data_IF_757236335981
#
_entry.id   IF_757236335981
#
_cell.length_a   1.000
_cell.length_b   1.000
_cell.length_c   1.000
_cell.angle_alpha   90.00
_cell.angle_beta   90.00
_cell.angle_gamma   90.00
#
_symmetry.space_group_name_H-M   'P 1'
#
loop_
_entity.id
_entity.type
_entity.pdbx_description
1 polymer ?
#
# COMPACT_ATOMS: atom_id res chain seq x y z
N UNK A 1 42.19 13.55 -46.51
CA UNK A 1 40.90 13.81 -46.15
C UNK A 1 41.29 13.23 -44.40
N UNK A 2 41.39 13.72 -43.61
CA UNK A 2 41.60 13.47 -42.39
C UNK A 2 40.44 13.25 -41.19
N UNK A 3 40.08 12.58 -41.03
CA UNK A 3 38.69 12.53 -39.86
C UNK A 3 39.37 12.36 -38.42
N UNK A 4 39.47 13.92 -38.07
CA UNK A 4 38.97 13.74 -36.30
C UNK A 4 38.83 12.58 -35.65
N UNK A 5 39.06 11.42 -35.17
CA UNK A 5 38.79 11.21 -33.76
C UNK A 5 39.13 11.52 -32.59
N UNK A 6 38.31 12.52 -32.01
CA UNK A 6 38.02 13.48 -30.68
C UNK A 6 38.19 12.34 -29.11
N UNK A 7 39.00 11.74 -28.90
CA UNK A 7 38.40 10.95 -27.47
C UNK A 7 38.90 12.03 -26.68
N UNK A 8 38.01 12.02 -25.81
CA UNK A 8 37.86 12.92 -24.50
C UNK A 8 37.41 12.20 -23.19
N UNK A 9 38.45 11.84 -22.89
CA UNK A 9 38.80 11.52 -21.71
C UNK A 9 38.59 12.37 -20.69
N UNK A 10 37.54 12.16 -19.85
CA UNK A 10 37.20 13.27 -18.46
C UNK A 10 37.88 12.97 -17.83
N UNK A 11 38.69 13.85 -17.13
CA UNK A 11 39.57 13.41 -15.92
C UNK A 11 38.26 13.64 -14.86
N UNK A 12 38.35 13.14 -14.01
CA UNK A 12 38.25 13.24 -12.65
C UNK A 12 39.30 14.33 -11.93
N UNK A 13 39.25 15.49 -12.00
CA UNK A 13 40.01 16.31 -11.20
C UNK A 13 39.68 16.55 -9.82
N UNK A 14 40.42 15.70 -9.33
CA UNK A 14 40.75 15.61 -7.57
C UNK A 14 39.51 16.69 -6.78
N UNK A 15 38.59 16.70 -6.22
CA UNK A 15 37.75 17.62 -5.22
C UNK A 15 38.50 17.47 -4.29
N UNK A 16 39.44 18.80 -3.73
CA UNK A 16 40.25 18.17 -2.15
C UNK A 16 39.03 18.47 -0.79
N UNK A 17 39.28 17.57 -0.08
CA UNK A 17 38.56 17.22 0.92
C UNK A 17 38.71 18.34 1.74
N UNK A 18 37.41 18.88 2.04
CA UNK A 18 36.78 19.77 3.02
C UNK A 18 37.12 19.56 4.03
N UNK A 19 37.89 19.69 5.07
CA UNK A 19 37.82 19.39 6.69
C UNK A 19 36.46 19.09 7.11
N UNK A 20 36.37 18.26 7.53
CA UNK A 20 35.09 17.93 8.68
C UNK A 20 35.35 18.34 9.88
N UNK A 21 33.99 19.67 9.98
CA UNK A 21 34.36 20.28 11.11
C UNK A 21 33.95 19.26 11.93
N UNK A 22 34.19 19.81 13.33
CA UNK A 22 34.13 18.82 14.69
C UNK A 22 32.84 18.48 14.65
N UNK A 23 32.42 17.48 14.74
CA UNK A 23 30.98 17.44 15.17
C UNK A 23 30.81 17.24 16.40
N UNK A 24 29.81 18.59 16.81
CA UNK A 24 29.49 19.33 18.61
C UNK A 24 28.66 18.17 18.74
N UNK A 25 29.39 17.58 19.64
CA UNK A 25 28.71 16.52 20.61
C UNK A 25 27.19 17.02 21.28
N UNK A 26 25.76 16.80 20.85
CA UNK A 26 24.63 17.49 21.02
C UNK A 26 24.56 17.25 22.44
N UNK A 27 24.62 18.52 23.15
CA UNK A 27 24.37 18.41 24.62
C UNK A 27 23.19 17.83 25.03
N UNK A 28 22.91 17.31 26.37
CA UNK A 28 21.32 17.42 27.02
C UNK A 28 20.95 18.70 27.49
N UNK A 29 19.91 19.14 26.28
CA UNK A 29 19.09 20.38 26.72
C UNK A 29 17.52 19.82 27.74
N UNK A 30 17.71 20.62 28.48
CA UNK A 30 16.30 20.12 29.81
C UNK A 30 15.22 20.46 29.34
N UNK A 31 14.99 21.35 28.12
CA UNK A 31 13.89 21.46 27.58
C UNK A 31 13.27 20.44 26.80
N UNK A 32 13.81 19.76 25.85
CA UNK A 32 13.70 18.87 25.14
C UNK A 32 13.28 17.77 26.04
N UNK A 33 13.69 17.44 27.48
CA UNK A 33 13.80 15.72 28.03
C UNK A 33 12.75 15.38 28.16
N UNK A 34 11.54 16.79 28.56
CA UNK A 34 9.74 16.18 28.19
C UNK A 34 9.48 15.92 26.93
N UNK A 35 9.77 16.30 25.89
CA UNK A 35 8.58 15.45 24.36
C UNK A 35 10.10 14.32 24.31
N UNK A 36 11.03 14.55 25.04
CA UNK A 36 12.09 13.06 24.74
C UNK A 36 11.27 11.78 25.57
N UNK A 37 11.18 12.61 26.80
CA UNK A 37 10.07 11.18 27.35
C UNK A 37 8.66 10.77 27.02
N UNK A 38 8.18 11.67 26.06
CA UNK A 38 6.90 11.23 25.77
C UNK A 38 7.33 10.63 24.48
N UNK A 39 8.54 10.59 23.67
CA UNK A 39 8.38 10.05 22.59
C UNK A 39 9.08 8.28 22.68
N UNK A 40 9.57 8.73 23.96
CA UNK A 40 10.32 6.92 24.42
C UNK A 40 8.93 6.50 24.96
N UNK A 41 8.19 7.06 26.01
CA UNK A 41 7.18 6.35 26.55
C UNK A 41 6.14 5.74 25.02
N UNK A 42 5.79 6.40 24.08
CA UNK A 42 5.35 5.93 22.76
C UNK A 42 6.12 4.88 22.37
N UNK A 43 7.25 4.86 22.20
CA UNK A 43 8.12 4.15 21.87
C UNK A 43 8.47 2.55 22.40
N UNK A 44 8.63 2.57 23.44
CA UNK A 44 8.45 1.14 24.62
C UNK A 44 7.12 1.16 24.71
N UNK A 45 6.49 1.85 24.50
CA UNK A 45 4.60 1.58 24.70
C UNK A 45 4.45 1.05 26.37
N UNK A 46 5.25 2.24 27.25
CA UNK A 46 5.36 2.00 28.59
C UNK A 46 5.69 3.60 29.82
N UNK A 47 4.90 3.79 30.76
CA UNK A 47 4.69 5.00 30.74
C UNK A 47 6.58 5.49 32.02
N UNK A 48 7.05 6.63 31.58
CA UNK A 48 8.46 7.41 32.24
C UNK A 48 8.12 8.39 32.90
N UNK A 49 8.53 8.32 34.51
CA UNK A 49 8.60 9.40 35.41
C UNK A 49 9.15 10.63 34.80
N UNK A 50 9.24 12.12 34.73
CA UNK A 50 10.31 12.86 34.86
C UNK A 50 11.48 12.87 35.16
N UNK A 51 11.54 11.96 36.40
CA UNK A 51 13.21 11.54 36.53
C UNK A 51 13.95 10.52 35.59
N UNK A 52 13.20 9.89 35.11
CA UNK A 52 13.88 8.88 34.12
C UNK A 52 14.83 9.33 33.34
N UNK A 53 15.70 8.80 33.50
CA UNK A 53 17.19 8.94 32.08
C UNK A 53 17.92 7.35 31.78
N UNK A 54 18.19 8.12 30.60
CA UNK A 54 18.52 6.74 29.14
C UNK A 54 20.36 7.06 29.54
N UNK A 55 20.44 5.41 28.94
CA UNK A 55 21.80 5.51 29.03
C UNK A 55 21.97 5.48 27.49
N UNK A 56 23.08 5.98 26.80
CA UNK A 56 23.15 6.00 25.52
C UNK A 56 23.04 4.87 24.65
N UNK A 57 23.55 3.60 25.10
CA UNK A 57 22.82 2.41 24.79
C UNK A 57 21.36 1.97 24.57
N UNK A 58 20.94 2.93 25.56
CA UNK A 58 19.16 2.35 25.14
C UNK A 58 19.14 3.25 24.29
N UNK A 59 20.03 4.20 23.42
CA UNK A 59 19.37 4.58 22.52
C UNK A 59 20.14 4.65 21.60
N UNK A 60 20.65 3.36 20.80
CA UNK A 60 21.12 2.71 19.61
C UNK A 60 20.45 2.10 18.80
N UNK A 61 18.73 1.80 19.49
CA UNK A 61 18.17 1.44 18.91
C UNK A 61 17.05 2.31 18.47
N UNK A 62 17.00 3.13 18.17
CA UNK A 62 16.29 4.06 17.95
C UNK A 62 16.76 4.44 16.40
N UNK A 63 16.04 4.09 15.52
CA UNK A 63 15.81 4.41 13.89
C UNK A 63 15.36 5.69 13.58
N UNK A 64 15.60 6.41 12.86
CA UNK A 64 14.74 8.02 11.99
C UNK A 64 13.44 7.28 11.63
N UNK A 65 13.05 5.72 11.33
CA UNK A 65 11.59 5.92 11.29
C UNK A 65 10.78 5.82 12.59
N UNK A 66 11.28 6.06 13.49
CA UNK A 66 10.52 5.51 15.01
C UNK A 66 10.31 7.17 15.19
N UNK A 67 11.11 8.01 14.65
CA UNK A 67 10.79 9.66 14.92
C UNK A 67 10.28 10.43 13.90
N UNK A 68 9.52 9.89 12.69
CA UNK A 68 9.07 9.92 11.80
C UNK A 68 7.45 9.43 12.10
N UNK A 69 7.70 8.23 12.51
CA UNK A 69 6.29 7.22 12.94
C UNK A 69 5.73 8.16 14.19
N UNK A 70 6.32 8.74 15.07
CA UNK A 70 6.20 9.48 16.26
C UNK A 70 5.34 11.09 15.74
N UNK A 71 6.30 11.31 14.90
CA UNK A 71 5.86 12.75 14.67
C UNK A 71 4.92 12.86 13.03
N UNK A 72 4.75 12.15 12.41
CA UNK A 72 3.60 12.10 11.13
C UNK A 72 2.03 11.32 11.62
N UNK A 73 2.19 9.66 12.42
CA UNK A 73 1.28 9.13 12.66
C UNK A 73 0.34 9.37 14.34
N UNK A 74 1.88 10.03 14.76
CA UNK A 74 0.33 10.35 16.36
C UNK A 74 0.72 11.90 16.21
N UNK A 75 1.65 12.78 16.18
CA UNK A 75 1.62 14.45 16.32
C UNK A 75 0.86 14.65 14.87
N UNK A 76 1.17 14.79 14.12
CA UNK A 76 1.06 15.45 12.83
C UNK A 76 -0.88 15.09 12.95
N UNK A 77 -0.74 13.47 12.41
CA UNK A 77 -2.30 13.16 12.21
C UNK A 77 -3.12 13.64 13.47
N UNK A 78 -2.91 13.60 14.55
CA UNK A 78 -3.81 14.16 15.99
C UNK A 78 -4.04 15.47 15.47
N UNK A 79 -2.88 16.23 15.76
CA UNK A 79 -3.06 17.52 15.58
C UNK A 79 -3.67 17.85 14.65
N UNK A 80 -3.74 17.38 13.20
CA UNK A 80 -3.83 18.20 11.89
C UNK A 80 -6.05 17.69 11.62
N UNK A 81 -6.19 16.68 12.41
CA UNK A 81 -7.40 15.79 12.58
C UNK A 81 -8.54 17.42 13.57
N UNK A 82 -7.89 17.50 14.14
CA UNK A 82 -8.35 18.75 15.24
C UNK A 82 -8.44 20.17 15.13
N UNK A 83 -7.16 20.18 14.09
CA UNK A 83 -7.00 21.44 13.66
C UNK A 83 -8.25 22.34 12.84
N UNK A 84 -8.57 23.71 12.98
CA UNK A 84 -9.66 24.06 13.03
C UNK A 84 -9.25 24.58 11.44
N UNK A 85 -7.88 25.52 10.79
CA UNK A 85 -7.57 26.37 10.18
C UNK A 85 -6.47 25.34 9.30
N UNK A 86 -7.48 24.27 8.41
CA UNK A 86 -6.74 23.63 7.47
C UNK A 86 -6.21 24.29 6.52
N UNK A 87 -6.17 25.51 5.76
CA UNK A 87 -5.68 26.28 5.08
C UNK A 87 -4.48 27.00 4.66
N UNK A 88 -4.39 27.80 5.96
CA UNK A 88 -3.18 28.44 6.34
C UNK A 88 -1.79 27.62 6.57
N UNK A 89 -0.65 28.11 6.06
CA UNK A 89 0.36 27.85 6.43
C UNK A 89 0.85 28.34 7.42
N UNK A 90 1.84 27.71 8.34
CA UNK A 90 2.43 28.51 9.55
C UNK A 90 3.62 29.43 9.11
N UNK A 91 3.52 30.13 9.58
CA UNK A 91 4.42 31.41 10.06
C UNK A 91 5.40 31.41 11.04
N UNK A 92 5.69 30.28 12.11
CA UNK A 92 6.18 30.66 13.16
C UNK A 92 5.11 30.89 14.47
N UNK A 93 4.25 31.54 13.98
CA UNK A 93 2.99 32.28 15.24
C UNK A 93 2.08 32.10 15.29
N UNK A 94 0.97 31.36 14.19
CA UNK A 94 -0.21 31.41 13.87
C UNK A 94 -0.07 30.40 12.33
N UNK A 95 -1.38 30.06 12.65
CA UNK A 95 -1.82 29.46 10.77
C UNK A 95 -1.55 27.78 11.63
N UNK A 96 -1.40 26.63 10.91
CA UNK A 96 -1.01 25.23 10.67
C UNK A 96 0.08 24.71 10.98
N UNK A 97 0.67 24.48 12.03
CA UNK A 97 2.18 24.19 12.72
C UNK A 97 2.02 22.79 11.86
N UNK A 98 1.50 21.91 11.23
CA UNK A 98 1.60 20.94 10.81
C UNK A 98 2.17 21.08 9.20
N UNK A 99 1.69 22.08 8.50
CA UNK A 99 2.00 22.65 7.85
C UNK A 99 3.65 23.64 7.71
N UNK A 100 4.21 23.63 8.52
CA UNK A 100 5.77 24.22 8.69
C UNK A 100 6.95 23.42 8.16
N UNK A 101 7.41 24.55 7.53
CA UNK A 101 8.47 24.31 6.75
C UNK A 101 9.13 23.04 7.21
N UNK A 102 9.64 23.34 8.90
CA UNK A 102 10.85 22.45 9.46
C UNK A 102 10.70 21.09 9.43
N UNK A 103 8.85 21.10 9.93
CA UNK A 103 8.61 19.30 9.88
C UNK A 103 8.32 19.27 8.76
N UNK A 104 7.88 19.52 7.45
CA UNK A 104 7.95 18.88 6.45
C UNK A 104 10.09 18.70 5.67
N UNK A 105 10.53 19.43 6.10
CA UNK A 105 11.70 18.90 5.87
C UNK A 105 12.40 18.12 6.50
N UNK A 106 12.09 17.71 8.01
CA UNK A 106 12.33 16.42 8.29
C UNK A 106 11.67 15.48 7.93
N UNK A 107 10.02 15.22 7.33
CA UNK A 107 9.23 14.32 6.73
C UNK A 107 9.90 14.36 5.38
N UNK A 108 10.47 14.89 4.76
CA UNK A 108 10.97 14.83 3.21
C UNK A 108 12.56 13.58 3.40
N UNK A 109 13.07 14.32 4.69
CA UNK A 109 14.25 13.52 4.88
C UNK A 109 14.54 12.26 5.01
N UNK A 110 13.50 11.52 6.03
CA UNK A 110 12.86 9.94 6.36
C UNK A 110 12.29 9.96 5.41
N UNK A 111 11.82 10.64 4.47
CA UNK A 111 11.04 9.86 2.82
C UNK A 111 12.12 9.54 2.00
N UNK A 112 13.06 10.46 2.04
CA UNK A 112 14.15 10.08 1.11
C UNK A 112 15.57 9.19 2.00
N UNK A 113 14.92 9.05 3.02
CA UNK A 113 16.09 7.82 3.74
C UNK A 113 15.20 6.44 3.47
N UNK A 114 13.81 6.46 3.56
CA UNK A 114 13.13 5.39 3.52
C UNK A 114 13.30 5.03 1.74
N UNK A 115 13.06 5.62 0.85
CA UNK A 115 13.24 5.48 -0.88
C UNK A 115 15.09 4.84 -1.12
N UNK A 116 15.88 5.10 0.01
CA UNK A 116 17.23 4.39 -0.11
C UNK A 116 17.36 3.49 0.14
N UNK A 117 16.10 2.96 0.64
CA UNK A 117 16.47 1.32 1.72
C UNK A 117 17.51 1.60 2.86
N UNK A 118 17.67 3.06 3.66
CA UNK A 118 18.51 3.27 5.04
C UNK A 118 17.14 2.68 5.98
N UNK A 119 16.45 3.27 5.63
CA UNK A 119 14.82 2.45 6.84
C UNK A 119 14.82 0.79 7.42
N UNK A 120 14.28 0.69 7.90
CA UNK A 120 13.52 -0.61 8.25
C UNK A 120 13.02 -1.20 7.18
N UNK A 121 13.33 -2.57 6.60
CA UNK A 121 12.61 -3.09 5.36
C UNK A 121 11.21 -3.30 5.57
N UNK A 122 10.94 -3.27 4.38
CA UNK A 122 9.18 -3.15 4.99
C UNK A 122 8.66 -3.91 5.50
N UNK A 123 7.53 -3.74 6.24
CA UNK A 123 6.61 -5.03 6.79
C UNK A 123 5.08 -5.13 6.08
N UNK A 124 5.29 -4.63 4.94
CA UNK A 124 3.88 -5.49 3.99
C UNK A 124 4.02 -6.82 4.17
N UNK A 125 2.68 -6.74 3.44
CA UNK A 125 3.08 -8.52 3.43
C UNK A 125 3.44 -8.65 2.34
N UNK A 126 4.30 -9.80 2.24
CA UNK A 126 4.85 -10.33 0.29
C UNK A 126 3.42 -10.62 -0.49
N UNK A 127 4.18 -10.14 -1.63
CA UNK A 127 3.18 -10.74 -2.61
C UNK A 127 2.77 -12.26 -2.87
N UNK A 128 1.73 -12.73 -3.29
CA UNK A 128 1.21 -13.86 -3.71
C UNK A 128 2.15 -14.93 -4.64
N UNK A 129 2.62 -16.17 -4.36
CA UNK A 129 3.38 -16.48 -5.06
C UNK A 129 2.66 -17.58 -6.11
N UNK A 130 2.61 -17.68 -7.51
CA UNK A 130 1.58 -18.42 -8.24
C UNK A 130 0.75 -19.39 -8.00
N UNK A 131 1.56 -21.02 -7.00
CA UNK A 131 1.12 -21.62 -6.40
C UNK A 131 0.04 -20.77 -4.83
N UNK A 132 0.22 -20.43 -4.57
CA UNK A 132 -0.62 -19.62 -3.59
C UNK A 132 -1.79 -18.98 -4.32
N UNK A 133 -1.69 -18.56 -5.50
CA UNK A 133 -2.52 -18.16 -5.90
C UNK A 133 -3.37 -19.29 -6.81
N UNK A 134 -2.74 -19.83 -7.28
CA UNK A 134 -3.68 -21.22 -8.15
C UNK A 134 -4.42 -22.07 -6.79
N UNK A 135 -3.66 -21.87 -5.80
CA UNK A 135 -4.74 -22.88 -4.56
C UNK A 135 -6.19 -21.79 -4.20
N UNK A 136 -5.56 -20.28 -3.62
CA UNK A 136 -6.77 -20.05 -3.37
C UNK A 136 -8.02 -19.77 -4.62
N UNK A 137 -7.54 -19.57 -5.74
CA UNK A 137 -8.85 -19.99 -6.97
C UNK A 137 -8.99 -21.35 -6.67
N UNK A 138 -8.46 -22.34 -6.61
CA UNK A 138 -9.39 -23.79 -6.85
C UNK A 138 -10.14 -23.53 -5.09
N UNK A 139 -9.31 -23.27 -4.22
CA UNK A 139 -10.37 -23.50 -3.19
C UNK A 139 -12.04 -22.86 -3.01
N UNK A 140 -12.02 -21.43 -4.21
CA UNK A 140 -12.70 -20.65 -4.27
C UNK A 140 -13.60 -21.27 -4.87
N UNK A 141 -13.28 -22.22 -5.75
CA UNK A 141 -14.38 -22.85 -6.89
C UNK A 141 -15.18 -24.33 -5.64
N UNK A 142 -14.11 -25.09 -4.80
CA UNK A 142 -14.31 -26.26 -4.32
C UNK A 142 -15.16 -25.75 -3.18
N UNK A 143 -15.25 -24.61 -2.51
CA UNK A 143 -16.23 -24.06 -0.80
C UNK A 143 -17.26 -22.78 -1.13
N UNK A 144 -17.20 -22.44 -1.96
CA UNK A 144 -17.51 -20.58 -2.05
C UNK A 144 -19.33 -21.80 -2.52
N UNK A 145 -20.34 -20.12 -2.13
CA UNK A 145 -21.36 -20.16 -3.47
C UNK A 145 -20.99 -19.94 -4.57
N UNK A 146 -21.60 -20.60 -5.11
CA UNK A 146 -21.45 -20.14 -6.81
C UNK A 146 -21.25 -18.29 -7.00
N UNK A 147 -22.18 -17.70 -6.54
CA UNK A 147 -22.29 -16.20 -6.79
C UNK A 147 -21.00 -16.07 -5.92
N UNK A 148 -20.34 -15.92 -4.41
CA UNK A 148 -19.31 -15.52 -4.53
C UNK A 148 -17.76 -16.02 -5.03
N UNK A 149 -17.82 -17.17 -5.56
CA UNK A 149 -16.42 -17.96 -5.61
C UNK A 149 -16.70 -17.20 -7.29
N UNK A 150 -17.62 -17.01 -8.50
CA UNK A 150 -17.38 -16.54 -9.54
C UNK A 150 -17.32 -15.39 -9.59
N UNK A 151 -17.46 -14.29 -8.62
CA UNK A 151 -17.10 -13.14 -8.60
C UNK A 151 -15.89 -12.97 -7.67
N UNK A 152 -15.41 -13.30 -7.18
CA UNK A 152 -14.10 -13.45 -6.07
C UNK A 152 -13.32 -14.15 -7.18
N UNK A 153 -13.75 -15.06 -7.88
CA UNK A 153 -12.44 -15.44 -8.71
C UNK A 153 -12.28 -14.56 -9.56
N UNK A 154 -12.71 -13.95 -10.36
CA UNK A 154 -12.86 -13.04 -11.42
C UNK A 154 -11.66 -11.76 -11.08
N UNK A 155 -12.26 -11.13 -9.69
CA UNK A 155 -11.78 -9.89 -8.90
C UNK A 155 -10.49 -10.44 -8.92
N UNK A 156 -9.89 -11.62 -8.71
CA UNK A 156 -8.53 -11.95 -8.27
C UNK A 156 -8.16 -11.97 -9.48
N UNK A 157 -8.62 -12.55 -10.68
CA UNK A 157 -8.13 -12.68 -12.09
C UNK A 157 -7.85 -11.27 -12.59
N UNK A 158 -8.78 -10.31 -12.54
CA UNK A 158 -8.06 -8.33 -12.58
C UNK A 158 -7.34 -8.03 -12.35
N UNK A 159 -7.04 -8.67 -10.70
CA UNK A 159 -6.07 -8.22 -9.92
C UNK A 159 -4.45 -8.10 -10.18
N UNK A 160 -4.64 -9.47 -10.74
CA UNK A 160 -3.46 -10.09 -11.33
C UNK A 160 -3.09 -9.26 -12.46
N UNK A 161 -3.53 -9.32 -13.67
CA UNK A 161 -3.59 -8.72 -14.76
C UNK A 161 -3.42 -7.39 -14.95
N UNK A 162 -4.12 -6.71 -14.02
CA UNK A 162 -3.91 -5.11 -13.96
C UNK A 162 -3.12 -4.82 -12.96
N UNK A 163 -2.22 -5.77 -12.19
CA UNK A 163 -1.33 -5.59 -11.49
C UNK A 163 -1.89 -4.25 -10.37
N UNK A 164 -3.00 -4.61 -9.76
CA UNK A 164 -3.66 -4.06 -8.90
C UNK A 164 -3.80 -4.49 -7.33
N UNK A 165 -4.62 -3.70 -6.13
CA UNK A 165 -5.21 -3.83 -5.17
C UNK A 165 -6.39 -3.91 -5.35
N UNK A 166 -6.89 -4.87 -3.90
CA UNK A 166 -8.60 -5.09 -4.22
C UNK A 166 -9.34 -4.57 -3.87
N UNK A 167 -9.05 -3.53 -3.53
CA UNK A 167 -9.56 -1.94 -3.20
C UNK A 167 -10.00 -0.96 -4.75
N UNK A 168 -9.22 -1.40 -5.56
CA UNK A 168 -9.01 -0.42 -6.99
C UNK A 168 -9.74 -1.39 -7.76
N UNK A 169 -10.01 -2.90 -8.00
CA UNK A 169 -9.99 -3.83 -8.86
C UNK A 169 -12.04 -3.35 -8.45
N UNK A 170 -12.28 -3.30 -6.86
CA UNK A 170 -13.80 -3.20 -6.80
C UNK A 170 -14.66 -2.20 -7.03
N UNK A 171 -14.17 -0.75 -7.32
CA UNK A 171 -14.03 0.26 -8.27
C UNK A 171 -14.38 0.25 -9.97
N UNK A 172 -14.10 -0.90 -10.46
CA UNK A 172 -13.85 -1.04 -11.82
C UNK A 172 -15.22 -1.12 -12.46
N UNK A 173 -15.67 -0.56 -13.43
CA UNK A 173 -17.04 -0.03 -14.09
C UNK A 173 -17.40 -0.57 -15.21
N UNK A 174 -18.28 -1.23 -15.53
CA UNK A 174 -18.58 -1.47 -16.93
C UNK A 174 -18.09 -0.66 -18.29
N UNK A 175 -18.14 0.37 -17.97
CA UNK A 175 -17.78 1.85 -19.03
C UNK A 175 -16.19 1.55 -18.99
N UNK A 176 -15.33 1.09 -18.15
CA UNK A 176 -13.91 1.24 -17.88
C UNK A 176 -13.21 -0.05 -19.05
N UNK A 177 -14.43 -1.11 -19.14
CA UNK A 177 -13.59 -1.53 -20.00
C UNK A 177 -14.05 -1.32 -21.84
N UNK A 178 -13.44 -1.69 -22.71
CA UNK A 178 -13.83 -1.10 -24.17
C UNK A 178 -12.61 -2.11 -24.52
N UNK A 179 -13.28 -2.39 -26.20
CA UNK A 179 -12.39 -3.05 -26.96
C UNK A 179 -11.08 -2.42 -27.47
N UNK A 180 -10.36 -2.97 -27.75
CA UNK A 180 -9.11 -2.28 -28.13
C UNK A 180 -8.99 -2.05 -29.25
N UNK A 181 -8.90 -1.11 -29.55
CA UNK A 181 -8.81 -0.54 -30.63
C UNK A 181 -8.05 -0.57 -31.90
N UNK A 182 -6.77 -1.52 -31.84
CA UNK A 182 -6.08 -2.48 -32.58
C UNK A 182 -5.81 -3.81 -32.74
N UNK A 183 -6.66 -4.33 -31.45
CA UNK A 183 -6.52 -5.72 -31.29
C UNK A 183 -8.41 -6.32 -31.35
N UNK A 184 -8.79 -6.52 -32.10
CA UNK A 184 -10.52 -7.30 -31.81
C UNK A 184 -10.59 -8.24 -30.74
N UNK A 185 -9.36 -9.37 -30.85
CA UNK A 185 -9.26 -10.07 -29.49
C UNK A 185 -9.15 -9.57 -28.42
N UNK A 186 -8.68 -8.65 -28.00
CA UNK A 186 -8.48 -7.97 -26.40
C UNK A 186 -9.47 -6.94 -26.16
N UNK A 187 -9.32 -6.75 -24.74
CA UNK A 187 -9.78 -5.69 -24.21
C UNK A 187 -9.16 -4.40 -23.97
N UNK A 188 -9.26 -3.00 -23.79
CA UNK A 188 -8.65 -2.18 -22.87
C UNK A 188 -9.46 -1.76 -21.60
N UNK A 189 -8.97 -1.95 -20.50
CA UNK A 189 -9.11 -1.58 -19.52
C UNK A 189 -8.60 -0.47 -18.46
N UNK A 190 -9.58 0.44 -18.20
CA UNK A 190 -8.76 1.65 -17.76
C UNK A 190 -9.44 2.03 -16.18
N UNK A 191 -7.96 1.23 -15.50
CA UNK A 191 -8.57 1.46 -13.91
C UNK A 191 -8.03 2.83 -13.23
N UNK A 192 -9.22 3.38 -12.01
CA UNK A 192 -9.31 4.63 -11.44
C UNK A 192 -8.29 4.18 -10.37
N UNK A 193 -6.88 5.84 -10.17
CA UNK A 193 -6.54 6.16 -8.74
C UNK A 193 -5.67 5.32 -8.23
N UNK A 194 -4.63 5.09 -8.29
CA UNK A 194 -4.32 4.29 -7.30
C UNK A 194 -3.90 5.09 -6.41
N UNK A 195 -3.33 5.06 -5.26
CA UNK A 195 -2.24 5.96 -4.26
C UNK A 195 -1.24 6.68 -4.45
N UNK A 196 -0.78 6.43 -5.29
CA UNK A 196 0.70 6.61 -5.99
C UNK A 196 0.37 7.16 -7.09
N UNK A 197 -0.70 7.24 -7.75
CA UNK A 197 -0.74 7.63 -9.12
C UNK A 197 -1.06 9.66 -8.48
N UNK A 198 -0.35 10.38 -9.24
CA UNK A 198 -0.79 11.96 -9.30
C UNK A 198 -1.67 12.23 -10.33
N UNK A 199 -1.71 11.82 -11.68
CA UNK A 199 -1.80 12.14 -12.96
C UNK A 199 -2.36 11.38 -13.63
N UNK A 200 -3.74 11.76 -14.38
CA UNK A 200 -4.16 11.05 -15.72
C UNK A 200 -3.10 10.13 -16.01
N UNK A 201 -2.09 11.14 -17.00
CA UNK A 201 -1.41 10.04 -17.41
C UNK A 201 -0.75 8.98 -16.86
N UNK A 202 -0.43 8.57 -15.95
CA UNK A 202 0.84 8.10 -15.22
C UNK A 202 -0.30 6.85 -14.96
N UNK A 203 -1.96 6.57 -15.26
CA UNK A 203 -2.33 5.42 -15.45
C UNK A 203 -3.32 5.05 -17.11
N UNK A 204 -2.38 4.32 -17.53
CA UNK A 204 -2.94 4.38 -19.45
C UNK A 204 -3.94 3.66 -19.11
N UNK A 205 -4.75 3.20 -19.96
CA UNK A 205 -5.28 1.89 -20.39
C UNK A 205 -4.55 0.57 -20.69
N UNK A 206 -4.89 -0.43 -19.56
CA UNK A 206 -4.36 -1.90 -19.78
C UNK A 206 -4.75 -2.63 -20.94
N UNK A 207 -4.03 -3.29 -21.76
CA UNK A 207 -4.11 -4.16 -22.23
C UNK A 207 -4.59 -5.51 -21.81
N UNK A 208 -5.98 -6.31 -21.89
CA UNK A 208 -6.50 -7.33 -21.28
C UNK A 208 -6.56 -8.52 -22.56
N UNK A 209 -5.40 -9.14 -22.42
CA UNK A 209 -5.71 -10.80 -23.16
C UNK A 209 -6.09 -12.10 -22.48
N UNK A 210 -6.60 -13.05 -23.87
CA UNK A 210 -7.43 -14.76 -23.41
C UNK A 210 -6.17 -14.62 -22.92
N UNK A 211 -5.29 -16.05 -22.32
CA UNK A 211 -4.80 -16.60 -21.78
C UNK A 211 -4.71 -18.49 -21.48
N UNK A 212 -4.26 -18.57 -22.79
CA UNK A 212 -4.90 -20.27 -22.55
C UNK A 212 -4.50 -21.19 -21.27
N UNK A 213 -3.93 -20.30 -19.82
CA UNK A 213 -4.43 -20.64 -18.52
C UNK A 213 -5.67 -20.53 -17.72
N UNK A 214 -6.30 -21.23 -17.34
CA UNK A 214 -8.16 -20.69 -16.78
C UNK A 214 -7.42 -20.37 -15.85
N UNK A 215 -6.94 -20.38 -14.45
CA UNK A 215 -6.91 -20.05 -13.25
C UNK A 215 -6.68 -18.61 -13.43
N UNK A 216 -5.51 -18.18 -14.99
CA UNK A 216 -5.09 -16.69 -14.86
C UNK A 216 -5.80 -15.73 -15.70
N UNK A 217 -6.82 -16.30 -16.31
CA UNK A 217 -7.30 -15.97 -17.49
C UNK A 217 -8.45 -14.56 -17.35
N UNK A 218 -8.06 -13.55 -17.30
CA UNK A 218 -8.76 -12.40 -16.43
C UNK A 218 -10.00 -12.36 -17.84
N UNK A 219 -10.24 -12.43 -19.12
CA UNK A 219 -11.27 -12.39 -20.15
C UNK A 219 -12.13 -13.53 -19.92
N UNK A 220 -11.60 -14.78 -19.51
CA UNK A 220 -12.82 -16.03 -18.95
C UNK A 220 -13.56 -15.73 -17.78
N UNK A 221 -12.36 -15.16 -16.99
CA UNK A 221 -13.17 -14.64 -15.85
C UNK A 221 -14.17 -13.88 -15.64
N UNK A 222 -14.31 -12.71 -16.49
CA UNK A 222 -14.79 -11.56 -16.85
C UNK A 222 -16.32 -12.25 -17.45
N UNK A 223 -16.01 -12.68 -18.45
CA UNK A 223 -16.87 -13.76 -19.81
C UNK A 223 -17.76 -14.50 -18.53
N UNK A 224 -17.23 -15.39 -17.21
CA UNK A 224 -17.94 -16.63 -16.77
C UNK A 224 -18.96 -15.42 -15.79
N UNK A 225 -18.34 -14.26 -15.26
CA UNK A 225 -18.97 -13.33 -14.05
C UNK A 225 -19.63 -12.87 -15.02
N UNK A 226 -19.65 -11.89 -16.32
CA UNK A 226 -20.79 -11.47 -16.61
C UNK A 226 -22.17 -12.35 -17.40
N UNK A 227 -21.99 -13.70 -17.51
CA UNK A 227 -23.04 -14.66 -17.66
C UNK A 227 -23.64 -14.71 -16.66
N UNK A 228 -22.94 -15.34 -15.43
CA UNK A 228 -23.60 -15.17 -14.15
C UNK A 228 -24.28 -14.40 -13.65
N UNK A 229 -23.63 -13.29 -13.64
CA UNK A 229 -24.63 -11.86 -13.72
C UNK A 229 -25.63 -11.70 -13.95
N UNK A 230 -26.08 -11.72 -15.49
CA UNK A 230 -26.73 -11.53 -15.91
C UNK A 230 -28.39 -12.95 -15.69
N UNK A 231 -27.73 -14.24 -15.75
CA UNK A 231 -28.79 -15.23 -15.59
C UNK A 231 -29.21 -15.31 -13.85
N UNK A 232 -28.31 -14.90 -13.07
CA UNK A 232 -28.80 -15.09 -11.53
C UNK A 232 -29.23 -13.55 -11.49
N UNK A 233 -29.41 -12.82 -12.04
CA UNK A 233 -29.82 -11.45 -11.45
C UNK A 233 -28.78 -10.28 -10.46
N UNK A 234 -28.03 -11.21 -10.42
CA UNK A 234 -26.64 -10.71 -9.63
C UNK A 234 -24.98 -10.24 -10.00
N UNK A 235 -25.56 -8.76 -10.59
CA UNK A 235 -24.60 -8.28 -10.87
C UNK A 235 -25.73 -6.65 -11.19
N UNK A 236 -24.87 -5.67 -10.80
CA UNK A 236 -25.41 -4.17 -11.71
C UNK A 236 -26.04 -4.23 -13.17
N UNK A 237 -25.48 -5.41 -13.60
CA UNK A 237 -26.55 -5.14 -15.27
C UNK A 237 -27.98 -6.00 -15.16
N UNK A 238 -28.22 -5.91 -13.85
CA UNK A 238 -29.92 -5.95 -13.78
C UNK A 238 -30.34 -4.76 -13.24
N UNK A 239 -29.51 -3.81 -12.65
CA UNK A 239 -29.65 -2.51 -11.67
C UNK A 239 -29.13 -1.67 -11.90
N UNK A 240 -29.38 0.06 -12.12
CA UNK A 240 -28.88 1.28 -12.52
C UNK A 240 -27.71 1.57 -12.08
N UNK A 241 -26.81 0.50 -11.32
CA UNK A 241 -25.37 0.24 -11.08
C UNK A 241 -24.47 0.64 -11.83
N UNK A 242 -23.27 1.31 -11.80
CA UNK A 242 -21.94 1.50 -12.82
C UNK A 242 -21.12 0.74 -12.82
N UNK A 243 -20.72 -0.27 -11.05
CA UNK A 243 -19.89 -0.74 -10.35
C UNK A 243 -19.63 -2.42 -11.13
N UNK A 244 -18.48 -2.90 -11.23
CA UNK A 244 -18.57 -4.78 -11.79
C UNK A 244 -18.98 -5.47 -11.23
N UNK A 245 -18.41 -5.16 -9.43
CA UNK A 245 -18.15 -6.47 -8.90
C UNK A 245 -19.42 -5.88 -7.42
N UNK A 246 -19.84 -4.67 -7.21
CA UNK A 246 -20.42 -4.16 -6.12
C UNK A 246 -21.77 -3.87 -6.29
N UNK A 247 -22.49 -4.26 -5.86
CA UNK A 247 -23.73 -4.35 -5.47
C UNK A 247 -24.45 -3.02 -5.30
N UNK A 248 -23.40 -2.11 -4.79
CA UNK A 248 -24.01 -0.83 -4.11
C UNK A 248 -23.56 0.68 -4.98
N UNK A 249 -24.41 1.48 -4.91
CA UNK A 249 -23.99 2.66 -5.95
C UNK A 249 -23.17 3.81 -5.28
N UNK A 250 -22.52 3.48 -4.14
CA UNK A 250 -21.81 4.12 -3.60
C UNK A 250 -20.62 3.76 -3.59
N UNK A 251 -19.22 4.62 -4.12
CA UNK A 251 -18.11 4.04 -4.46
C UNK A 251 -17.12 3.73 -2.90
N UNK A 252 -17.82 4.54 -1.86
CA UNK A 252 -17.66 5.07 -0.34
C UNK A 252 -17.83 3.33 0.20
N UNK A 253 -18.53 2.66 -0.01
CA UNK A 253 -19.26 1.77 0.67
C UNK A 253 -18.62 0.55 0.01
N UNK A 254 -18.81 0.10 -1.38
CA UNK A 254 -17.91 -0.78 -1.95
C UNK A 254 -16.27 -1.39 -1.17
N UNK A 255 -15.78 -1.03 -0.52
CA UNK A 255 -14.80 -1.91 0.16
C UNK A 255 -15.03 -2.53 1.04
N UNK A 256 -16.65 -2.52 2.11
CA UNK A 256 -17.16 -3.41 2.67
C UNK A 256 -17.23 -4.73 2.45
N UNK A 257 -17.57 -4.91 1.44
CA UNK A 257 -17.83 -6.28 0.57
C UNK A 257 -15.87 -6.90 0.30
N UNK A 258 -15.26 -6.13 0.39
CA UNK A 258 -13.65 -6.14 0.03
C UNK A 258 -12.74 -7.13 0.96
N UNK A 259 -14.07 -7.23 2.12
CA UNK A 259 -13.08 -8.51 3.47
C UNK A 259 -13.16 -9.56 3.24
N UNK A 260 -14.45 -10.42 2.59
CA UNK A 260 -14.32 -11.68 2.24
C UNK A 260 -12.76 -11.93 1.27
N UNK A 261 -12.51 -11.26 0.01
CA UNK A 261 -11.76 -11.61 -0.59
C UNK A 261 -10.10 -11.54 0.09
N UNK A 262 -10.17 -10.01 0.97
CA UNK A 262 -8.81 -10.06 1.95
C UNK A 262 -8.92 -11.13 2.63
N UNK A 263 -9.87 -11.97 3.70
CA UNK A 263 -9.97 -12.94 4.43
C UNK A 263 -9.75 -14.44 3.60
N UNK A 264 -10.04 -13.80 2.36
CA UNK A 264 -9.19 -15.43 1.22
C UNK A 264 -7.90 -15.22 1.52
N UNK A 265 -7.31 -13.77 1.28
CA UNK A 265 -5.62 -14.03 1.61
C UNK A 265 -5.26 -13.43 2.53
N UNK A 266 -5.87 -13.81 4.06
CA UNK A 266 -5.14 -13.93 5.67
C UNK A 266 -4.68 -15.14 5.78
N UNK A 267 -3.65 -15.33 6.45
CA UNK A 267 -2.97 -16.74 6.38
C UNK A 267 -3.30 -17.55 7.88
N UNK A 268 -4.78 -17.41 8.36
CA UNK A 268 -4.64 -17.13 10.19
C UNK A 268 -5.88 -18.12 9.57
N UNK A 269 -6.20 -19.18 9.02
CA UNK A 269 -7.47 -20.10 8.79
C UNK A 269 -6.29 -21.82 8.70
N UNK A 270 -5.54 -21.71 9.46
CA UNK A 270 -4.76 -23.57 9.67
C UNK A 270 -5.07 -23.32 10.52
N UNK A 271 -6.70 -23.42 11.50
CA UNK A 271 -7.14 -24.25 12.50
C UNK A 271 -6.51 -25.70 12.73
N UNK A 272 -5.37 -26.07 13.03
CA UNK A 272 -4.64 -27.23 14.05
C UNK A 272 -6.16 -27.86 13.90
N UNK A 273 -6.42 -29.10 13.11
CA UNK A 273 -6.70 -30.65 13.39
C UNK A 273 -6.31 -31.33 14.08
N UNK A 274 -6.11 -30.75 15.45
CA UNK A 274 -5.77 -31.45 16.69
C UNK A 274 -6.59 -33.51 16.43
N UNK A 275 -5.89 -34.10 16.24
CA UNK A 275 -6.24 -35.50 16.36
C UNK A 275 -6.38 -35.84 17.65
N UNK A 276 -7.65 -36.93 18.03
CA UNK A 276 -7.97 -36.87 19.22
C UNK A 276 -7.21 -38.17 19.88
N UNK A 277 -6.11 -37.75 20.94
CA UNK A 277 -5.55 -38.59 21.55
C UNK A 277 -6.56 -39.66 22.60
N UNK A 278 -6.36 -40.72 22.33
CA UNK A 278 -7.37 -41.38 22.87
C UNK A 278 -6.85 -41.90 24.55
N UNK A 279 -7.64 -41.94 25.47
CA UNK A 279 -7.78 -41.83 26.86
C UNK A 279 -7.44 -43.06 26.93
N UNK A 280 -6.28 -43.84 27.39
CA UNK A 280 -6.52 -45.46 28.13
C UNK A 280 -6.61 -45.09 29.68
N UNK A 281 -7.72 -45.82 29.86
CA UNK A 281 -8.30 -45.49 31.48
C UNK A 281 -7.23 -46.97 32.06
N UNK A 282 -6.23 -46.56 32.80
CA UNK A 282 -6.16 -47.74 34.29
C UNK A 282 -7.40 -47.46 35.43
#
# INVERSE_FOLDING_TARGET
>A
MANNANDGAFGLEDVPDLPEAPMEQPKYNRDYHGLFLKFMSWLHKRTYTKAARFQPSALGGIQPHHVADYLKCVHKKAISFYMPIKGTTWNGTSGNPTKSDPVNEVVKEVKKAETQHRGKKSCANRDLTETEYRKVVHELYDKGSFEETIRTACMLKQQVHLITGTDDISKLKYSDYKLHPDFPFALSCKVHWFKNISEEQQCPDQIILGLLDTDFCAMLGLANYMEASFNYGYGAAGRENAFLFTPESDPKLAPKHCNAANEAFSPTTQKTSDSPQSEVKG
#
